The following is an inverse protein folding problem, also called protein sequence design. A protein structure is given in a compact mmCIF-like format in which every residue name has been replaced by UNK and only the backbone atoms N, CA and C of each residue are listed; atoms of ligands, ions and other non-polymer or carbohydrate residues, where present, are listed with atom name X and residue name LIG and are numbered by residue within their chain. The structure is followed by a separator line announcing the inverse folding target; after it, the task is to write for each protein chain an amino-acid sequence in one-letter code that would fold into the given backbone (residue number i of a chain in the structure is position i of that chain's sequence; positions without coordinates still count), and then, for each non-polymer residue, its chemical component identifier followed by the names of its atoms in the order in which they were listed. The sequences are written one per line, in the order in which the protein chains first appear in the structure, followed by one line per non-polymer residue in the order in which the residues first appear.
data_IF_571300334980
#
_entry.id   IF_571300334980
#
_cell.length_a   1.000
_cell.length_b   1.000
_cell.length_c   1.000
_cell.angle_alpha   90.00
_cell.angle_beta   90.00
_cell.angle_gamma   90.00
#
_symmetry.space_group_name_H-M   'P 1'
#
loop_
_entity.id
_entity.type
_entity.pdbx_description
1 polymer ?
#
# COMPACT_ATOMS: atom_id res chain seq x y z
N UNK A 1 -14.13 14.24 20.10
CA UNK A 1 -15.05 14.62 19.07
C UNK A 1 -15.24 13.20 18.70
N UNK A 2 -16.75 13.00 18.51
CA UNK A 2 -17.24 11.61 18.36
C UNK A 2 -17.19 11.20 16.94
N UNK A 3 -16.74 9.67 17.14
CA UNK A 3 -16.42 9.24 15.89
C UNK A 3 -17.15 9.20 14.40
N UNK A 4 -18.51 9.70 14.66
CA UNK A 4 -19.34 10.02 13.68
C UNK A 4 -18.79 11.33 13.26
N UNK A 5 -18.47 12.24 13.87
CA UNK A 5 -17.87 13.94 13.19
C UNK A 5 -17.12 14.08 12.62
N UNK A 6 -16.22 12.63 13.01
CA UNK A 6 -14.39 12.51 12.29
C UNK A 6 -15.28 11.83 10.81
N UNK A 7 -16.32 10.87 10.15
CA UNK A 7 -16.71 9.64 9.57
C UNK A 7 -17.40 11.17 8.88
N UNK A 8 -18.36 12.68 8.88
CA UNK A 8 -18.76 12.59 8.13
C UNK A 8 -17.92 14.24 7.12
N UNK A 9 -16.87 14.28 8.10
CA UNK A 9 -15.55 15.22 7.67
C UNK A 9 -14.48 14.54 6.70
N UNK A 10 -14.32 13.16 7.18
CA UNK A 10 -13.92 11.84 5.90
C UNK A 10 -14.33 12.55 4.63
N UNK A 11 -16.11 11.65 4.78
CA UNK A 11 -16.52 11.70 3.80
C UNK A 11 -16.57 12.76 2.57
N UNK A 12 -16.92 14.20 3.54
CA UNK A 12 -17.00 15.76 2.68
C UNK A 12 -15.36 15.40 1.71
N UNK A 13 -14.09 15.11 2.55
CA UNK A 13 -12.65 15.17 1.72
C UNK A 13 -12.90 14.50 1.08
N UNK A 14 -12.82 12.95 0.70
CA UNK A 14 -12.98 12.03 -0.28
C UNK A 14 -13.62 12.75 -1.34
N UNK A 15 -15.02 12.94 -1.24
CA UNK A 15 -15.82 13.65 -2.65
C UNK A 15 -15.46 14.45 -3.40
N UNK A 16 -14.33 15.48 -2.29
CA UNK A 16 -13.90 16.76 -3.11
C UNK A 16 -12.44 16.08 -3.47
N UNK A 17 -11.80 15.34 -3.04
CA UNK A 17 -10.35 15.40 -3.57
C UNK A 17 -10.77 13.57 -4.93
N UNK A 18 -11.76 13.08 -4.86
CA UNK A 18 -12.67 12.66 -5.90
C UNK A 18 -12.64 13.47 -7.31
N UNK A 19 -12.95 14.39 -7.30
CA UNK A 19 -13.41 15.47 -7.94
C UNK A 19 -14.28 14.79 -9.38
N UNK A 20 -13.83 15.10 -10.33
CA UNK A 20 -14.55 14.63 -11.71
C UNK A 20 -14.42 13.28 -11.54
N UNK A 21 -13.58 12.16 -11.16
CA UNK A 21 -13.68 10.88 -11.08
C UNK A 21 -15.10 10.14 -10.10
N UNK A 22 -15.78 11.11 -9.07
CA UNK A 22 -16.82 10.81 -8.28
C UNK A 22 -18.12 10.60 -9.49
N UNK A 23 -18.17 11.15 -10.45
CA UNK A 23 -19.71 10.77 -10.90
C UNK A 23 -19.05 9.54 -11.85
N UNK A 24 -17.85 9.09 -12.46
CA UNK A 24 -18.02 7.86 -12.98
C UNK A 24 -17.54 6.78 -11.86
N UNK A 25 -17.33 7.27 -10.89
CA UNK A 25 -17.15 5.79 -9.67
C UNK A 25 -19.14 5.93 -9.51
N UNK A 26 -19.97 6.52 -9.47
CA UNK A 26 -21.07 6.36 -9.02
C UNK A 26 -21.63 5.71 -10.12
N UNK A 27 -21.50 6.00 -11.52
CA UNK A 27 -22.05 5.44 -12.83
C UNK A 27 -21.38 3.86 -12.51
N UNK A 28 -20.26 3.77 -12.12
CA UNK A 28 -19.58 2.28 -12.20
C UNK A 28 -20.56 1.78 -10.99
N UNK A 29 -20.71 2.14 -9.79
CA UNK A 29 -21.34 1.63 -8.76
C UNK A 29 -22.70 0.80 -9.44
N UNK A 30 -23.39 2.08 -9.86
CA UNK A 30 -24.70 1.67 -10.47
C UNK A 30 -24.90 0.69 -11.57
N UNK A 31 -23.99 0.67 -12.15
CA UNK A 31 -23.62 -0.66 -12.99
C UNK A 31 -23.79 -2.36 -12.75
N UNK A 32 -22.36 -2.46 -11.55
CA UNK A 32 -22.39 -3.46 -11.22
C UNK A 32 -23.81 -3.73 -10.21
N UNK A 33 -23.96 -2.87 -9.43
CA UNK A 33 -25.44 -3.35 -8.87
C UNK A 33 -26.51 -3.62 -9.30
N UNK A 34 -26.86 -3.39 -10.90
CA UNK A 34 -27.80 -3.69 -11.38
C UNK A 34 -27.61 -4.86 -12.28
N UNK A 35 -26.05 -5.04 -12.18
CA UNK A 35 -25.48 -6.33 -13.06
C UNK A 35 -25.26 -7.70 -11.06
N UNK A 36 -26.06 -7.12 -9.91
CA UNK A 36 -26.22 -7.85 -8.65
C UNK A 36 -24.85 -7.92 -7.93
N UNK A 37 -23.99 -7.29 -8.40
CA UNK A 37 -22.48 -7.11 -8.02
C UNK A 37 -22.44 -6.14 -7.43
N UNK A 38 -21.74 -5.91 -5.62
CA UNK A 38 -21.03 -4.73 -5.17
C UNK A 38 -19.73 -4.55 -5.61
N UNK A 39 -19.31 -3.32 -5.72
CA UNK A 39 -18.02 -3.13 -5.96
C UNK A 39 -17.41 -1.67 -5.02
N UNK A 40 -16.47 -1.70 -4.71
CA UNK A 40 -15.73 -0.75 -3.69
C UNK A 40 -14.41 0.00 -4.18
N UNK A 41 -14.29 1.15 -3.84
CA UNK A 41 -12.91 1.88 -4.00
C UNK A 41 -11.94 1.44 -3.29
N UNK A 42 -10.71 1.05 -2.86
CA UNK A 42 -10.17 0.51 -1.61
C UNK A 42 -8.14 1.03 -2.07
N UNK A 43 -7.72 0.97 -1.03
CA UNK A 43 -6.24 0.85 -0.95
C UNK A 43 -5.70 2.50 -0.63
N UNK A 44 -4.53 2.64 -1.54
CA UNK A 44 -4.22 4.11 -1.89
C UNK A 44 -4.98 5.09 -2.07
N UNK A 45 -5.93 5.02 -3.05
CA UNK A 45 -6.74 5.96 -3.28
C UNK A 45 -7.72 6.82 -2.52
N UNK A 46 -8.32 5.85 -1.25
CA UNK A 46 -9.06 5.90 -0.20
C UNK A 46 -8.37 6.49 0.39
N UNK A 47 -6.86 6.05 1.15
CA UNK A 47 -6.11 6.49 2.03
C UNK A 47 -5.93 8.32 1.34
N UNK A 48 -5.74 8.25 0.03
CA UNK A 48 -5.41 10.02 -0.18
C UNK A 48 -6.03 10.81 -0.84
N UNK A 49 -7.57 10.01 -0.54
CA UNK A 49 -8.96 10.75 -0.74
C UNK A 49 -9.03 11.66 0.35
N UNK A 50 -8.95 10.56 1.46
CA UNK A 50 -9.57 10.71 3.33
C UNK A 50 -8.08 12.03 3.70
N UNK A 51 -7.13 12.03 2.67
CA UNK A 51 -5.94 13.21 2.84
C UNK A 51 -5.84 14.52 2.30
N UNK A 52 -6.64 14.77 1.38
CA UNK A 52 -7.09 15.02 0.89
C UNK A 52 -6.36 15.74 -0.75
N UNK A 53 -5.42 14.52 -1.04
CA UNK A 53 -5.17 14.44 -2.39
C UNK A 53 -5.81 14.07 -3.37
N UNK A 54 -5.11 14.74 -4.65
CA UNK A 54 -6.13 14.23 -5.82
C UNK A 54 -5.71 12.77 -6.09
N UNK A 55 -6.53 11.92 -6.83
CA UNK A 55 -6.48 10.62 -6.95
C UNK A 55 -6.66 10.81 -8.82
N UNK A 56 -6.07 9.89 -9.02
CA UNK A 56 -5.89 9.43 -10.90
C UNK A 56 -6.05 7.93 -10.88
N UNK A 57 -5.42 7.04 -10.28
CA UNK A 57 -5.62 5.72 -10.27
C UNK A 57 -6.70 5.41 -9.71
N UNK A 58 -7.62 4.55 -9.69
CA UNK A 58 -8.73 4.05 -9.80
C UNK A 58 -8.49 2.61 -9.12
N UNK A 59 -8.09 2.35 -7.85
CA UNK A 59 -8.07 0.40 -7.34
C UNK A 59 -9.75 -0.42 -6.60
N UNK A 60 -10.23 -1.07 -7.50
CA UNK A 60 -11.50 -1.20 -6.96
C UNK A 60 -11.69 -3.18 -6.50
N UNK A 61 -12.35 -3.39 -5.88
CA UNK A 61 -12.75 -4.31 -5.52
C UNK A 61 -14.37 -4.84 -5.95
N UNK A 62 -14.60 -6.31 -6.09
CA UNK A 62 -15.51 -6.63 -6.47
C UNK A 62 -15.78 -8.25 -6.32
N UNK A 63 -17.22 -8.67 -5.99
CA UNK A 63 -17.33 -9.93 -5.62
C UNK A 63 -17.23 -10.77 -7.00
N UNK A 64 -17.59 -9.77 -8.47
CA UNK A 64 -17.66 -10.79 -9.65
C UNK A 64 -16.47 -10.69 -10.31
N UNK A 65 -16.40 -12.09 -10.93
CA UNK A 65 -14.87 -12.87 -11.43
C UNK A 65 -14.71 -11.65 -13.01
N UNK A 66 -13.72 -12.48 -13.15
CA UNK A 66 -12.93 -11.67 -14.37
C UNK A 66 -13.90 -11.63 -15.78
N UNK A 67 -15.02 -12.01 -15.83
CA UNK A 67 -15.69 -12.50 -16.96
C UNK A 67 -16.79 -11.66 -16.52
N UNK A 68 -17.30 -11.63 -15.83
CA UNK A 68 -18.68 -10.92 -15.44
C UNK A 68 -18.19 -9.33 -14.88
N UNK A 69 -17.02 -8.92 -14.54
CA UNK A 69 -16.84 -7.63 -14.33
C UNK A 69 -16.62 -7.41 -15.87
N UNK A 70 -15.61 -8.24 -17.31
CA UNK A 70 -15.46 -7.66 -18.76
C UNK A 70 -17.01 -7.48 -19.04
N UNK A 71 -18.10 -7.95 -19.07
CA UNK A 71 -19.04 -8.14 -19.38
C UNK A 71 -19.97 -7.01 -18.97
N UNK A 72 -19.90 -6.62 -17.33
CA UNK A 72 -20.15 -5.22 -16.50
C UNK A 72 -19.92 -3.95 -17.42
N UNK A 73 -18.63 -3.61 -17.73
CA UNK A 73 -17.83 -2.93 -18.32
C UNK A 73 -18.03 -2.53 -19.88
N UNK A 74 -18.82 -3.78 -20.58
CA UNK A 74 -18.59 -3.58 -21.95
C UNK A 74 -20.12 -2.86 -21.91
N UNK A 75 -19.34 -1.29 -23.25
CA UNK A 75 -20.25 -0.41 -23.79
C UNK A 75 -20.74 0.90 -22.40
N UNK A 76 -19.65 0.75 -21.43
CA UNK A 76 -19.69 1.61 -20.64
C UNK A 76 -18.20 2.38 -21.00
N UNK A 77 -16.77 1.41 -20.77
CA UNK A 77 -15.66 1.71 -21.19
C UNK A 77 -14.95 1.95 -22.33
N UNK A 78 -14.38 2.55 -22.77
CA UNK A 78 -13.66 2.85 -23.92
C UNK A 78 -12.42 2.07 -24.35
N UNK A 79 -11.94 1.16 -23.31
CA UNK A 79 -11.12 0.03 -23.47
C UNK A 79 -11.41 -0.87 -22.63
N UNK A 80 -10.94 -1.97 -22.36
CA UNK A 80 -10.80 -3.07 -21.48
C UNK A 80 -9.88 -3.79 -21.95
N UNK A 81 -8.88 -4.26 -20.80
CA UNK A 81 -7.80 -5.13 -20.80
C UNK A 81 -7.62 -6.48 -19.68
N UNK A 82 -6.76 -6.63 -20.19
CA UNK A 82 -6.38 -7.96 -19.17
C UNK A 82 -5.11 -7.94 -18.36
N UNK A 83 -5.49 -7.25 -17.32
CA UNK A 83 -3.80 -6.86 -16.39
C UNK A 83 -3.23 -7.90 -15.84
N UNK A 84 -4.17 -8.82 -15.60
CA UNK A 84 -3.86 -10.45 -15.25
C UNK A 84 -5.04 -11.10 -14.62
N UNK A 85 -5.28 -12.05 -15.61
CA UNK A 85 -7.04 -12.47 -15.62
C UNK A 85 -6.32 -13.90 -14.38
N UNK A 86 -5.14 -13.77 -14.29
CA UNK A 86 -4.33 -15.46 -12.95
C UNK A 86 -4.71 -14.94 -11.74
N UNK A 87 -4.43 -13.41 -12.04
CA UNK A 87 -4.79 -12.88 -10.58
C UNK A 87 -5.96 -12.14 -9.99
N UNK A 88 -6.73 -12.13 -11.25
CA UNK A 88 -8.55 -11.80 -10.50
C UNK A 88 -8.82 -9.81 -11.38
N UNK A 89 -7.43 -9.61 -11.69
CA UNK A 89 -7.57 -8.08 -12.21
C UNK A 89 -7.51 -7.78 -13.56
N UNK A 90 -8.93 -6.82 -13.86
CA UNK A 90 -9.43 -6.42 -14.99
C UNK A 90 -8.84 -4.89 -15.41
N UNK A 91 -8.31 -4.16 -15.88
CA UNK A 91 -8.19 -3.09 -16.11
C UNK A 91 -9.09 -2.64 -17.37
N UNK A 92 -9.70 -0.86 -17.24
CA UNK A 92 -10.48 -0.34 -17.97
C UNK A 92 -10.28 0.76 -17.63
N UNK A 93 -10.24 1.64 -19.17
CA UNK A 93 -10.08 3.05 -19.51
C UNK A 93 -11.48 3.61 -19.86
N UNK A 94 -12.13 5.01 -19.15
CA UNK A 94 -12.90 5.56 -19.65
C UNK A 94 -12.90 7.32 -19.36
N UNK A 95 -12.53 7.61 -20.68
CA UNK A 95 -11.48 8.96 -20.63
C UNK A 95 -10.19 8.77 -19.97
N UNK A 96 -9.80 9.79 -18.80
CA UNK A 96 -8.54 10.06 -18.65
C UNK A 96 -8.38 8.91 -17.19
N UNK A 97 -9.15 8.47 -17.35
CA UNK A 97 -9.54 7.84 -15.60
C UNK A 97 -9.28 5.86 -16.13
N UNK A 98 -8.22 5.37 -15.13
CA UNK A 98 -7.77 3.86 -15.00
C UNK A 98 -8.63 3.77 -14.26
N UNK A 99 -9.22 2.34 -14.46
CA UNK A 99 -10.05 1.80 -13.57
C UNK A 99 -8.80 -0.10 -13.20
N UNK A 100 -8.82 -0.27 -12.05
CA UNK A 100 -8.38 -1.47 -11.81
C UNK A 100 -8.90 -1.93 -11.00
N UNK A 101 -9.88 -3.34 -11.31
CA UNK A 101 -10.93 -3.83 -11.06
C UNK A 101 -10.49 -5.24 -10.73
N UNK A 102 -10.58 -5.40 -9.10
CA UNK A 102 -9.66 -6.72 -8.70
C UNK A 102 -10.88 -7.85 -8.10
N UNK A 103 -11.32 -8.95 -8.47
CA UNK A 103 -12.01 -9.79 -8.07
C UNK A 103 -11.67 -9.87 -6.36
N UNK A 104 -12.60 -10.00 -5.50
CA UNK A 104 -12.05 -10.17 -3.77
C UNK A 104 -11.00 -11.87 -3.97
N UNK A 105 -10.30 -11.95 -3.11
CA UNK A 105 -9.42 -12.90 -3.27
C UNK A 105 -9.58 -13.97 -1.51
N UNK A 106 -9.85 -14.54 -1.86
CA UNK A 106 -9.50 -16.01 -0.78
C UNK A 106 -8.11 -16.77 -1.37
N UNK A 107 -7.33 -16.77 -0.46
CA UNK A 107 -6.14 -17.73 -0.90
C UNK A 107 -5.43 -18.85 0.21
N UNK A 108 -5.39 -20.11 0.14
CA UNK A 108 -4.46 -21.00 0.70
C UNK A 108 -2.75 -20.43 -0.11
N UNK A 109 -2.45 -20.34 0.96
CA UNK A 109 -0.97 -20.46 0.35
C UNK A 109 -0.56 -21.95 0.97
N UNK A 110 0.03 -22.64 -0.02
CA UNK A 110 1.08 -23.89 0.57
C UNK A 110 2.37 -23.11 1.00
N UNK A 111 3.02 -23.47 2.36
CA UNK A 111 4.35 -22.81 3.21
C UNK A 111 5.86 -23.05 2.30
N UNK A 112 5.22 -23.28 1.27
CA UNK A 112 6.72 -23.59 0.71
C UNK A 112 6.31 -22.77 -0.82
N UNK A 113 5.26 -22.76 -1.66
CA UNK A 113 5.03 -22.17 -3.09
C UNK A 113 5.47 -20.64 -3.05
N UNK A 114 6.07 -20.46 -4.35
CA UNK A 114 6.57 -19.18 -4.72
C UNK A 114 5.03 -18.46 -5.54
N UNK A 115 4.29 -19.43 -5.50
CA UNK A 115 2.93 -18.89 -6.09
C UNK A 115 1.96 -19.08 -5.53
N UNK A 116 0.85 -17.91 -5.26
CA UNK A 116 -0.33 -18.26 -4.15
C UNK A 116 -1.02 -19.01 -5.74
N UNK A 117 -1.86 -19.26 -4.90
CA UNK A 117 -3.44 -19.94 -5.68
C UNK A 117 -4.83 -19.15 -5.61
N UNK A 118 -4.67 -18.30 -5.94
CA UNK A 118 -6.08 -17.64 -6.02
C UNK A 118 -7.24 -18.62 -6.22
N UNK A 119 -7.95 -18.54 -4.45
CA UNK A 119 -9.50 -18.60 -4.58
C UNK A 119 -10.38 -17.04 -4.46
N UNK A 120 -11.18 -17.27 -4.84
CA UNK A 120 -11.98 -15.86 -5.21
C UNK A 120 -12.73 -15.69 -4.09
N UNK A 121 -12.76 -14.53 -3.16
CA UNK A 121 -13.55 -14.70 -1.67
C UNK A 121 -14.48 -13.99 -1.72
N UNK A 122 -15.68 -14.01 -0.56
CA UNK A 122 -16.59 -13.84 -0.84
C UNK A 122 -16.87 -12.08 0.25
N UNK A 123 -16.27 -11.84 0.50
CA UNK A 123 -16.49 -10.50 1.27
C UNK A 123 -15.35 -9.49 1.00
N UNK A 124 -16.24 -8.07 1.03
CA UNK A 124 -15.36 -6.89 1.58
C UNK A 124 -14.44 -7.34 2.32
N UNK A 125 -14.74 -8.04 3.37
CA UNK A 125 -14.04 -7.67 4.54
C UNK A 125 -13.09 -8.74 4.93
N UNK A 126 -13.06 -9.46 4.40
CA UNK A 126 -11.56 -10.68 4.01
C UNK A 126 -10.80 -10.22 2.95
N UNK A 127 -11.46 -9.50 1.90
CA UNK A 127 -9.95 -8.70 1.68
C UNK A 127 -9.51 -7.55 1.38
N UNK A 128 -10.15 -6.73 2.86
CA UNK A 128 -9.41 -6.11 3.80
C UNK A 128 -8.32 -6.50 4.50
N UNK A 129 -9.03 -7.50 5.43
CA UNK A 129 -8.22 -8.17 6.01
C UNK A 129 -6.85 -8.41 5.60
N UNK A 130 -6.39 -8.91 4.46
CA UNK A 130 -5.18 -9.38 3.66
C UNK A 130 -4.38 -8.08 3.20
N UNK A 131 -4.82 -7.13 3.61
CA UNK A 131 -4.02 -5.90 3.12
C UNK A 131 -2.90 -5.55 3.69
N UNK A 132 -1.63 -5.06 3.47
CA UNK A 132 -1.09 -4.84 4.05
C UNK A 132 -0.52 -3.98 5.61
N UNK A 133 -1.64 -3.01 5.45
CA UNK A 133 -1.54 -1.88 6.90
C UNK A 133 -2.68 -1.57 6.64
N UNK A 134 -3.65 -1.07 8.03
CA UNK A 134 -5.30 -0.44 8.60
C UNK A 134 -5.52 0.73 7.53
N UNK A 135 -4.35 1.85 7.53
CA UNK A 135 -4.22 2.63 6.52
C UNK A 135 -4.76 2.68 4.87
N UNK A 136 -4.53 1.29 4.53
CA UNK A 136 -4.77 0.65 3.07
C UNK A 136 -6.10 -0.02 3.04
N UNK A 137 -6.56 -0.99 4.34
CA UNK A 137 -7.55 -1.73 4.61
C UNK A 137 -8.74 -0.72 4.94
N UNK A 138 -8.94 0.31 4.33
CA UNK A 138 -10.18 1.00 4.33
C UNK A 138 -10.95 0.64 2.64
N UNK A 139 -12.32 1.05 2.55
CA UNK A 139 -12.88 0.89 1.57
C UNK A 139 -14.17 2.22 1.64
N UNK A 140 -14.78 2.51 0.15
CA UNK A 140 -15.30 3.57 -0.38
C UNK A 140 -16.65 2.32 -1.26
N UNK A 141 -17.79 1.99 -0.90
CA UNK A 141 -18.71 0.96 -1.68
C UNK A 141 -19.38 2.59 -2.17
N UNK A 142 -19.67 1.69 -3.96
CA UNK A 142 -20.13 2.29 -4.80
C UNK A 142 -21.76 1.64 -4.85
N UNK A 143 -22.24 2.79 -5.24
CA UNK A 143 -22.63 4.18 -5.49
C UNK A 143 -22.61 5.24 -4.45
N UNK A 144 -22.80 5.17 -2.87
CA UNK A 144 -23.00 5.91 -2.14
C UNK A 144 -21.84 6.32 -1.34
N UNK A 145 -20.98 5.70 -1.92
CA UNK A 145 -19.69 6.38 -1.34
C UNK A 145 -20.05 6.24 0.02
N UNK A 146 -19.90 5.29 0.67
CA UNK A 146 -20.06 4.49 1.93
C UNK A 146 -18.64 4.38 2.62
N UNK A 147 -17.91 4.73 3.48
CA UNK A 147 -16.64 4.31 3.88
C UNK A 147 -16.98 3.76 4.80
N UNK A 148 -15.93 2.21 4.34
CA UNK A 148 -16.08 1.12 5.38
C UNK A 148 -14.36 0.91 5.93
N UNK A 149 -14.51 1.19 7.09
CA UNK A 149 -13.17 1.11 7.91
C UNK A 149 -13.24 0.33 8.65
N UNK A 150 -13.12 -1.38 9.21
CA UNK A 150 -13.26 -2.52 10.06
C UNK A 150 -11.88 -2.31 11.05
N UNK A 151 -10.82 -1.80 10.12
CA UNK A 151 -9.74 -1.92 10.93
C UNK A 151 -9.06 -1.11 11.51
N UNK A 152 -10.06 0.42 11.70
CA UNK A 152 -9.62 1.51 12.22
C UNK A 152 -8.30 2.33 11.47
N UNK A 153 -8.50 2.47 10.19
CA UNK A 153 -7.13 2.90 9.36
C UNK A 153 -7.52 4.61 9.44
N UNK A 154 -8.34 4.81 9.40
CA UNK A 154 -8.91 6.35 9.35
C UNK A 154 -8.24 7.00 11.05
N UNK A 155 -8.19 6.03 11.85
CA UNK A 155 -7.56 6.23 13.79
C UNK A 155 -6.11 6.59 13.10
N UNK A 156 -5.67 5.34 12.96
CA UNK A 156 -3.92 4.91 12.81
C UNK A 156 -3.37 6.06 11.61
N UNK A 157 -4.14 6.51 10.43
CA UNK A 157 -3.78 7.67 9.72
C UNK A 157 -3.98 8.99 10.27
N UNK A 158 -4.75 9.14 11.11
CA UNK A 158 -4.92 10.27 12.16
C UNK A 158 -3.63 10.00 13.22
N UNK A 159 -3.60 9.28 13.82
CA UNK A 159 -2.38 9.16 14.73
C UNK A 159 -0.97 9.03 14.30
N UNK A 160 -0.79 8.88 13.11
CA UNK A 160 0.82 8.17 12.36
C UNK A 160 0.85 7.43 12.74
N UNK A 161 -0.04 6.07 12.90
CA UNK A 161 0.08 4.64 13.10
C UNK A 161 0.65 4.13 12.04
N UNK A 162 1.86 2.86 11.88
CA UNK A 162 1.41 2.27 10.92
C UNK A 162 1.08 0.15 11.84
N UNK A 163 0.52 -0.11 11.60
CA UNK A 163 -0.38 -1.02 11.94
C UNK A 163 -0.84 -2.56 10.58
N UNK A 164 -0.72 -3.42 10.92
CA UNK A 164 -1.49 -4.34 10.00
C UNK A 164 -3.17 -4.54 10.27
N UNK A 165 -3.61 -5.30 9.15
CA UNK A 165 -5.25 -5.46 9.94
C UNK A 165 -5.52 -6.17 10.37
N UNK A 166 -4.45 -7.73 10.32
CA UNK A 166 -4.18 -8.59 11.16
C UNK A 166 -2.99 -8.68 11.74
N UNK A 167 -2.45 -9.75 12.53
CA UNK A 167 -1.47 -9.88 13.37
C UNK A 167 -0.09 -9.53 12.55
N UNK A 168 1.08 -9.34 12.64
CA UNK A 168 2.13 -8.71 11.87
C UNK A 168 2.61 -10.35 11.45
N UNK A 169 2.77 -11.03 12.19
CA UNK A 169 3.49 -12.53 12.25
C UNK A 169 2.89 -13.10 11.13
N UNK A 170 1.40 -13.15 11.16
CA UNK A 170 0.72 -13.74 9.71
C UNK A 170 0.79 -13.17 8.63
N UNK A 171 0.66 -11.51 9.14
CA UNK A 171 0.91 -10.57 7.48
C UNK A 171 1.83 -10.67 6.41
N UNK A 172 3.28 -10.73 7.89
CA UNK A 172 4.73 -10.78 7.02
C UNK A 172 4.73 -12.37 6.61
N UNK A 173 4.21 -13.27 7.62
CA UNK A 173 4.47 -14.20 6.58
C UNK A 173 3.82 -15.21 5.40
N UNK A 174 2.27 -14.34 5.65
CA UNK A 174 2.01 -14.40 3.77
C UNK A 174 2.39 -13.44 2.42
N UNK A 175 3.32 -12.50 2.95
CA UNK A 175 4.07 -11.98 1.81
C UNK A 175 5.17 -10.89 2.63
N UNK A 176 6.61 -11.46 2.64
CA UNK A 176 7.49 -10.70 3.61
C UNK A 176 7.50 -9.45 2.81
N UNK A 177 7.50 -9.12 1.45
CA UNK A 177 7.88 -7.78 0.77
C UNK A 177 7.20 -6.72 1.79
N UNK A 178 5.75 -6.79 2.72
CA UNK A 178 5.64 -6.62 3.23
C UNK A 178 6.20 -5.02 4.11
N UNK A 179 7.75 -6.08 4.56
CA UNK A 179 8.33 -5.46 5.65
C UNK A 179 9.34 -4.35 4.93
N UNK A 180 9.15 -4.40 3.77
CA UNK A 180 9.59 -3.28 2.77
C UNK A 180 8.80 -2.23 2.47
N UNK A 181 7.78 -2.25 2.53
CA UNK A 181 6.05 -1.32 2.26
C UNK A 181 6.39 -0.69 3.65
N UNK A 182 6.51 -1.52 4.82
CA UNK A 182 6.52 -0.81 6.18
C UNK A 182 7.49 0.04 6.06
N UNK A 183 8.80 0.13 6.26
CA UNK A 183 9.62 1.25 6.03
C UNK A 183 9.66 2.26 4.65
N UNK A 184 8.79 1.85 3.56
CA UNK A 184 8.26 3.04 2.47
C UNK A 184 7.38 3.48 3.15
N UNK A 185 6.51 3.25 3.91
CA UNK A 185 5.20 4.11 4.20
C UNK A 185 5.38 4.95 5.88
N UNK A 186 5.91 4.12 6.12
CA UNK A 186 6.60 4.94 7.32
C UNK A 186 7.66 6.47 6.37
N UNK A 187 8.39 6.36 5.99
CA UNK A 187 9.10 7.44 5.03
C UNK A 187 7.96 8.50 4.32
N UNK A 188 7.28 7.82 3.72
CA UNK A 188 6.04 8.34 2.49
C UNK A 188 5.48 9.03 3.30
N UNK A 189 5.01 8.23 4.30
CA UNK A 189 3.90 9.42 5.09
C UNK A 189 4.05 9.77 6.82
N UNK A 190 5.35 9.82 7.12
CA UNK A 190 5.69 10.13 8.07
C UNK A 190 4.77 9.64 9.26
N UNK A 191 4.97 8.16 9.21
CA UNK A 191 4.00 7.33 10.40
C UNK A 191 4.91 6.72 11.09
N UNK A 192 4.59 5.83 12.67
CA UNK A 192 5.36 5.31 13.30
C UNK A 192 5.16 4.10 13.25
N UNK A 193 5.81 2.82 13.30
CA UNK A 193 5.08 1.56 13.51
C UNK A 193 4.91 0.86 15.22
N UNK A 194 4.01 0.50 14.96
CA UNK A 194 3.62 -0.18 16.27
C UNK A 194 4.89 -0.81 16.82
N UNK A 195 4.73 -1.68 17.84
CA UNK A 195 6.09 -2.42 18.80
C UNK A 195 5.98 -3.99 18.10
N UNK A 196 4.59 -4.49 17.84
CA UNK A 196 4.45 -5.69 17.78
C UNK A 196 4.90 -5.90 15.86
N UNK A 197 4.65 -4.93 15.60
CA UNK A 197 5.28 -4.57 13.91
C UNK A 197 6.61 -4.79 13.94
N UNK A 198 7.43 -4.27 14.69
CA UNK A 198 8.80 -4.20 14.81
C UNK A 198 9.53 -5.39 15.21
N UNK A 199 8.54 -6.14 16.47
CA UNK A 199 9.32 -7.25 16.96
C UNK A 199 8.95 -8.63 15.37
N UNK A 200 7.73 -8.31 15.04
CA UNK A 200 7.67 -8.99 13.55
C UNK A 200 8.86 -8.95 12.33
N UNK A 201 8.99 -8.01 12.32
CA UNK A 201 10.00 -8.06 11.58
C UNK A 201 11.51 -8.37 11.88
N UNK A 202 11.90 -8.64 12.77
CA UNK A 202 13.16 -9.05 12.97
C UNK A 202 12.69 -10.59 13.00
N UNK A 203 11.56 -11.12 13.70
CA UNK A 203 11.51 -12.56 13.72
C UNK A 203 11.48 -13.20 12.35
N UNK A 204 10.76 -12.61 11.31
CA UNK A 204 10.60 -12.64 10.24
C UNK A 204 11.66 -11.89 8.92
N UNK A 205 12.29 -11.70 9.51
CA UNK A 205 13.52 -10.83 8.60
C UNK A 205 14.30 -11.49 7.60
N UNK A 206 14.49 -13.18 7.86
CA UNK A 206 15.00 -14.02 7.26
C UNK A 206 14.08 -14.46 6.12
N UNK A 207 13.06 -14.74 6.10
CA UNK A 207 11.41 -14.93 5.07
C UNK A 207 12.03 -14.07 4.01
N UNK A 208 12.31 -12.65 3.48
CA UNK A 208 13.13 -12.00 2.79
C UNK A 208 13.26 -12.94 1.39
N UNK A 209 14.09 -13.68 2.07
CA UNK A 209 14.82 -15.19 0.99
C UNK A 209 13.43 -15.86 -0.12
N UNK A 210 12.77 -15.26 0.59
CA UNK A 210 11.66 -16.51 -0.70
C UNK A 210 11.00 -15.29 -1.64
N UNK A 211 11.32 -13.96 -1.50
CA UNK A 211 11.14 -12.65 -2.01
C UNK A 211 12.05 -13.00 -3.35
N UNK A 212 11.84 -12.50 -4.82
CA UNK A 212 12.26 -12.04 -5.69
C UNK A 212 13.62 -10.93 -5.44
N UNK A 213 14.66 -10.85 -5.77
CA UNK A 213 15.45 -9.64 -6.04
C UNK A 213 15.06 -8.53 -7.05
N UNK A 214 14.20 -8.61 -8.05
CA UNK A 214 13.61 -7.59 -8.88
C UNK A 214 11.94 -6.88 -7.72
N UNK A 215 11.49 -7.89 -7.26
CA UNK A 215 10.21 -7.18 -6.50
C UNK A 215 11.05 -6.43 -4.96
N UNK A 216 12.10 -6.90 -4.68
CA UNK A 216 12.80 -6.02 -3.64
C UNK A 216 13.48 -4.85 -3.96
N UNK A 217 14.33 -5.17 -4.84
CA UNK A 217 14.40 -3.71 -5.75
C UNK A 217 13.83 -2.49 -5.88
N UNK A 218 12.50 -2.94 -6.70
CA UNK A 218 11.38 -2.34 -6.72
C UNK A 218 11.09 -1.45 -5.79
N UNK A 219 10.96 -1.93 -4.55
CA UNK A 219 10.37 -1.81 -3.08
C UNK A 219 11.22 -0.84 -2.93
N UNK A 220 12.06 -1.18 -2.50
CA UNK A 220 13.56 -0.55 -2.07
C UNK A 220 13.70 1.05 -2.95
N UNK A 221 13.80 0.88 -4.14
CA UNK A 221 14.03 2.17 -4.93
C UNK A 221 12.67 3.21 -4.77
N UNK A 222 11.71 2.43 -4.56
CA UNK A 222 10.31 3.50 -4.20
C UNK A 222 10.76 3.71 -2.52
N UNK A 223 11.25 3.32 -1.53
CA UNK A 223 11.40 4.06 -0.27
C UNK A 223 12.81 5.21 -0.71
N UNK A 224 13.59 4.65 -1.80
CA UNK A 224 14.98 6.14 -1.96
C UNK A 224 14.48 7.09 -2.55
N UNK A 225 13.06 7.06 -3.22
CA UNK A 225 12.70 8.21 -3.54
C UNK A 225 11.54 8.78 -3.19
N UNK A 226 11.61 8.33 -1.57
CA UNK A 226 10.07 9.32 -0.82
C UNK A 226 11.25 10.34 -0.50
N UNK A 227 10.37 11.72 0.16
CA UNK A 227 10.93 12.59 0.73
C UNK A 227 11.75 12.95 1.67
N UNK A 228 11.79 11.57 2.37
CA UNK A 228 12.31 11.21 3.55
C UNK A 228 12.48 10.04 3.50
N UNK A 229 14.04 9.15 2.96
CA UNK A 229 14.03 7.68 3.13
C UNK A 229 14.63 7.47 4.21
N UNK A 230 14.70 8.33 4.95
CA UNK A 230 16.19 7.78 6.22
C UNK A 230 15.69 7.07 7.17
N UNK A 231 14.36 7.41 8.01
CA UNK A 231 13.43 6.57 8.26
C UNK A 231 12.83 5.27 7.99
N UNK A 232 12.51 5.13 6.78
CA UNK A 232 12.89 3.85 6.64
C UNK A 232 13.60 3.18 6.54
N UNK A 233 15.23 3.50 5.92
CA UNK A 233 16.30 2.76 5.97
C UNK A 233 16.66 2.72 7.64
N UNK A 234 16.99 3.27 8.39
CA UNK A 234 16.92 2.82 9.62
C UNK A 234 16.33 1.64 10.13
N UNK A 235 14.94 1.70 9.81
CA UNK A 235 14.00 0.59 10.30
C UNK A 235 14.30 -0.64 9.51
N UNK A 236 15.21 -0.93 8.45
CA UNK A 236 15.40 -2.00 7.37
C UNK A 236 16.53 -2.21 8.18
N UNK A 237 17.43 -1.72 8.99
CA UNK A 237 19.08 -1.84 9.87
C UNK A 237 18.61 -2.20 10.74
N UNK A 238 17.65 -1.46 11.71
CA UNK A 238 17.57 -1.98 12.94
C UNK A 238 16.81 -3.30 13.43
N UNK A 239 15.91 -3.67 12.15
CA UNK A 239 15.09 -5.04 12.21
C UNK A 239 15.98 -6.21 11.38
N UNK A 240 17.03 -5.90 11.19
CA UNK A 240 17.75 -6.77 10.19
C UNK A 240 17.57 -7.33 8.78
N UNK A 241 16.17 -6.53 8.37
CA UNK A 241 16.09 -6.95 7.26
C UNK A 241 16.87 -6.82 6.01
N UNK A 242 17.75 -5.25 6.23
CA UNK A 242 18.75 -4.87 5.50
C UNK A 242 19.85 -6.00 5.25
N UNK A 243 19.97 -7.22 5.96
CA UNK A 243 20.89 -7.94 6.01
C UNK A 243 20.73 -9.01 4.73
N UNK A 244 19.81 -9.32 4.80
CA UNK A 244 19.24 -10.26 3.70
C UNK A 244 18.97 -9.53 2.10
N UNK A 245 19.06 -8.61 2.27
CA UNK A 245 19.36 -7.72 0.58
C UNK A 245 20.68 -6.71 -0.19
N UNK A 246 20.92 -5.95 1.17
CA UNK A 246 21.96 -4.90 1.25
C UNK A 246 22.79 -5.32 2.43
N UNK A 247 22.99 -6.41 2.39
CA UNK A 247 24.27 -6.53 3.96
C UNK A 247 25.60 -5.46 3.75
N UNK A 248 25.52 -4.84 3.08
CA UNK A 248 27.00 -3.52 3.04
C UNK A 248 26.19 -2.24 3.44
N UNK A 249 25.02 -2.15 3.55
CA UNK A 249 24.37 -1.08 4.41
C UNK A 249 24.12 -1.28 5.73
N UNK A 250 24.03 -2.58 6.55
CA UNK A 250 24.53 -2.02 8.10
C UNK A 250 25.68 -2.61 8.53
N UNK A 251 26.84 -3.03 7.38
CA UNK A 251 28.31 -3.41 7.48
C UNK A 251 28.61 -1.78 7.93
N UNK A 252 28.26 -0.81 7.12
CA UNK A 252 28.86 0.50 7.58
C UNK A 252 28.56 1.28 9.05
N UNK A 253 28.19 0.38 10.15
CA UNK A 253 28.18 0.36 11.70
C UNK A 253 29.20 0.36 12.08
N UNK A 254 29.98 -0.93 11.60
CA UNK A 254 30.89 -1.80 12.00
C UNK A 254 31.91 -1.56 11.57
N UNK A 255 32.30 -0.28 11.11
CA UNK A 255 33.83 0.02 10.42
C UNK A 255 34.56 0.93 11.56
N UNK A 256 35.37 0.37 12.05
CA UNK A 256 36.65 0.81 12.88
C UNK A 256 37.72 1.31 12.39
N UNK A 257 38.16 2.30 11.97
CA UNK A 257 39.46 2.21 11.58
C UNK A 257 40.27 1.98 12.76
N UNK A 258 41.50 2.30 11.97
CA UNK A 258 43.14 1.79 12.92
C UNK A 258 43.25 3.11 13.87
N UNK A 259 42.74 3.88 13.42
CA UNK A 259 42.84 5.51 14.28
C UNK A 259 42.18 5.52 15.57
N UNK A 260 40.78 4.54 15.63
CA UNK A 260 40.44 4.79 16.52
C UNK A 260 39.31 5.94 16.89
N UNK A 261 39.31 6.72 15.59
CA UNK A 261 38.15 7.65 15.59
C UNK A 261 36.50 7.35 14.85
N UNK A 262 35.64 7.46 15.76
CA UNK A 262 34.29 7.09 15.41
C UNK A 262 33.63 8.13 14.63
N UNK A 263 34.34 7.79 13.32
CA UNK A 263 33.27 8.30 12.20
C UNK A 263 32.19 7.20 11.85
N UNK A 264 31.32 7.47 12.27
CA UNK A 264 30.07 6.44 11.61
C UNK A 264 29.51 6.46 10.61
N UNK A 265 30.52 5.61 9.32
CA UNK A 265 30.12 6.07 7.87
C UNK A 265 28.97 5.69 7.59
N UNK A 266 28.13 4.98 8.92
CA UNK A 266 26.42 4.36 8.26
C UNK A 266 25.74 6.51 8.43
N UNK A 267 26.05 6.75 9.56
CA UNK A 267 25.44 8.05 9.75
C UNK A 267 25.72 9.34 8.44
N UNK A 268 26.94 9.09 8.55
CA UNK A 268 27.58 10.46 7.40
C UNK A 268 26.92 9.63 6.05
N UNK A 269 26.88 8.29 5.64
CA UNK A 269 26.23 8.32 4.59
C UNK A 269 24.43 8.80 4.37
N UNK A 270 23.90 8.95 6.29
CA UNK A 270 22.62 9.19 5.55
C UNK A 270 22.63 11.01 5.66
N UNK A 271 23.66 11.05 6.64
CA UNK A 271 23.69 12.65 6.05
C UNK A 271 23.83 13.30 4.77
N UNK A 272 24.77 12.63 4.12
CA UNK A 272 25.13 12.64 2.66
C UNK A 272 23.38 12.59 1.89
N UNK A 273 22.66 11.38 2.09
CA UNK A 273 21.24 11.54 1.58
C UNK A 273 20.37 12.72 2.37
N UNK A 274 20.05 12.96 3.42
CA UNK A 274 19.49 13.84 3.25
C UNK A 274 19.96 15.31 2.75
N UNK A 275 21.12 15.07 2.77
CA UNK A 275 21.64 16.68 2.18
C UNK A 275 21.85 17.06 0.67
N UNK A 276 21.64 15.74 -0.02
CA UNK A 276 21.31 15.41 -1.39
C UNK A 276 20.01 16.06 -1.85
N UNK A 277 18.72 14.99 -0.90
CA UNK A 277 17.60 15.21 -1.41
C UNK A 277 17.15 17.14 -0.67
N UNK A 278 17.74 17.49 0.13
CA UNK A 278 17.47 19.12 0.67
C UNK A 278 18.21 19.79 -0.84
N UNK A 279 18.86 19.30 -1.32
CA UNK A 279 19.71 20.19 -2.53
C UNK A 279 18.71 20.15 -3.54
N UNK A 280 18.31 19.22 -4.33
CA UNK A 280 17.09 18.63 -5.36
C UNK A 280 16.24 19.70 -4.99
N UNK A 281 15.47 19.45 -3.74
CA UNK A 281 14.29 20.35 -3.38
C UNK A 281 14.83 22.01 -3.58
N UNK A 282 15.64 22.42 -3.36
CA UNK A 282 16.19 24.09 -2.99
C UNK A 282 16.53 24.35 -5.11
N UNK A 283 16.95 23.37 -5.54
CA UNK A 283 17.44 23.76 -7.44
C UNK A 283 16.45 22.99 -8.21
N UNK A 284 15.29 22.35 -8.04
CA UNK A 284 14.18 22.19 -8.80
C UNK A 284 12.81 22.29 -7.57
N UNK A 285 12.25 23.10 -6.88
CA UNK A 285 11.42 23.38 -6.13
C UNK A 285 9.97 22.70 -6.92
N UNK A 286 10.15 21.70 -7.10
CA UNK A 286 8.58 20.70 -7.58
C UNK A 286 8.25 21.10 -9.02
N UNK A 287 8.45 20.13 -10.06
CA UNK A 287 8.30 20.31 -11.47
C UNK A 287 6.62 19.38 -11.26
#
# INVERSE_FOLDING_TARGET
MSTSENKSTASNRILSALGESSILLKELGELFTKNGYEISLVGGPVRDAVLGKQVKDLDLTTNAKPAEIQKCLKGWADSIWDVGIKFGTVGAKLKDYVFEITTYRTEQYEDTSRKPSVEFGKTLEEDLARRDFTINAMALRLPNFELVDIYNGLTDLNNKILRTPLDAQISFSEDPLRMLRAARFMSKLDLKPQADLVEAMKSLAERLKIVSMERINDEFNKLLLTDKPRPGIELLVETGVAEHFLPELPALKLEIDEHHHHKDVYQHSLTVLDQVIDLENKHEPNI
#
